data_IF_481528032185
#
_entry.id   IF_481528032185
#
_cell.length_a   1.000
_cell.length_b   1.000
_cell.length_c   1.000
_cell.angle_alpha   90.00
_cell.angle_beta   90.00
_cell.angle_gamma   90.00
#
_symmetry.space_group_name_H-M   'P 1'
#
loop_
_entity.id
_entity.type
_entity.pdbx_description
1 polymer ?
#
# COMPACT_ATOMS: atom_id res chain seq x y z
N UNK A 1 60.28 40.70 -110.83
CA UNK A 1 59.80 41.95 -109.72
C UNK A 1 59.53 40.56 -108.47
N UNK A 2 60.34 41.04 -107.60
CA UNK A 2 59.86 42.08 -106.48
C UNK A 2 58.86 41.51 -105.00
N UNK A 3 59.68 41.55 -104.44
CA UNK A 3 58.86 41.39 -102.77
C UNK A 3 57.45 40.85 -102.64
N UNK A 4 57.08 40.56 -101.12
CA UNK A 4 57.89 40.48 -99.83
C UNK A 4 56.98 39.86 -98.98
N UNK A 5 57.99 38.90 -98.01
CA UNK A 5 58.25 38.36 -95.81
C UNK A 5 56.07 38.04 -95.94
N UNK A 6 56.38 37.30 -94.48
CA UNK A 6 55.93 36.50 -93.20
C UNK A 6 54.90 36.96 -93.14
N UNK A 7 53.73 35.89 -92.51
CA UNK A 7 53.04 36.41 -91.24
C UNK A 7 53.20 34.59 -90.42
N UNK A 8 53.28 35.12 -89.32
CA UNK A 8 53.35 33.56 -88.30
C UNK A 8 52.24 33.38 -87.35
N UNK A 9 51.39 32.12 -87.03
CA UNK A 9 51.21 31.47 -86.15
C UNK A 9 49.72 30.40 -86.19
N UNK A 10 49.72 29.62 -85.09
CA UNK A 10 48.71 28.38 -84.57
C UNK A 10 47.77 28.28 -85.29
N UNK A 11 46.70 27.18 -84.80
CA UNK A 11 46.46 25.99 -83.93
C UNK A 11 44.96 25.50 -84.01
N UNK A 12 44.89 24.00 -84.11
CA UNK A 12 45.46 23.05 -83.57
C UNK A 12 45.24 21.57 -84.24
N UNK A 13 45.49 19.90 -83.79
CA UNK A 13 44.96 19.21 -83.77
C UNK A 13 43.63 18.78 -83.10
N UNK A 14 42.63 18.32 -83.60
CA UNK A 14 41.42 17.61 -83.52
C UNK A 14 41.41 15.90 -85.04
N UNK A 15 42.04 14.91 -84.04
CA UNK A 15 41.94 13.42 -84.39
C UNK A 15 40.71 13.20 -83.98
N UNK A 16 39.23 12.43 -84.44
CA UNK A 16 38.76 11.42 -84.06
C UNK A 16 38.80 10.57 -84.68
N UNK A 17 39.06 9.35 -83.77
CA UNK A 17 38.90 7.87 -83.98
C UNK A 17 39.21 7.35 -82.28
N UNK A 18 38.15 6.31 -82.21
CA UNK A 18 37.99 5.32 -80.86
C UNK A 18 38.04 6.18 -79.18
N UNK A 19 37.64 5.84 -78.50
CA UNK A 19 37.25 4.24 -77.86
C UNK A 19 35.38 4.19 -77.17
N UNK A 20 35.24 2.79 -77.67
CA UNK A 20 34.32 2.39 -76.13
C UNK A 20 35.21 2.88 -74.73
N UNK A 21 34.51 3.33 -74.18
CA UNK A 21 35.12 3.11 -72.62
C UNK A 21 34.43 1.49 -71.98
N UNK A 22 35.68 1.01 -71.56
CA UNK A 22 35.36 -0.39 -71.15
C UNK A 22 34.67 -0.28 -69.63
N UNK A 23 33.43 -0.34 -69.46
CA UNK A 23 32.74 -0.11 -68.29
C UNK A 23 33.50 -0.79 -67.02
N UNK A 24 33.91 0.13 -66.44
CA UNK A 24 34.15 -0.21 -64.69
C UNK A 24 33.54 -0.54 -63.95
N UNK A 25 33.82 -2.24 -64.42
CA UNK A 25 33.45 -2.88 -63.01
C UNK A 25 33.84 -2.78 -61.65
N UNK A 26 33.34 -1.42 -61.05
CA UNK A 26 32.88 -1.36 -59.50
C UNK A 26 32.75 -3.03 -59.28
N UNK A 27 33.83 -3.55 -57.86
CA UNK A 27 33.83 -5.03 -57.51
C UNK A 27 32.33 -4.26 -56.32
N UNK A 28 31.36 -5.00 -57.23
CA UNK A 28 30.28 -5.22 -56.40
C UNK A 28 30.65 -6.70 -55.70
N UNK A 29 31.06 -6.18 -54.47
CA UNK A 29 30.88 -7.16 -53.07
C UNK A 29 29.24 -7.44 -52.86
N UNK A 30 28.66 -8.32 -52.84
CA UNK A 30 27.48 -8.82 -53.04
C UNK A 30 27.16 -8.57 -50.87
N UNK A 31 26.29 -7.88 -50.76
CA UNK A 31 26.02 -7.23 -49.68
C UNK A 31 25.13 -8.78 -49.40
N UNK A 32 25.72 -9.66 -48.21
CA UNK A 32 24.96 -10.81 -47.76
C UNK A 32 24.70 -9.89 -46.59
N UNK A 33 23.33 -10.06 -46.11
CA UNK A 33 23.28 -9.58 -44.87
C UNK A 33 23.64 -10.49 -44.04
N UNK A 34 24.01 -10.45 -42.72
CA UNK A 34 24.21 -11.66 -41.77
C UNK A 34 22.72 -12.04 -41.84
N UNK A 35 22.93 -13.09 -41.44
CA UNK A 35 21.80 -14.11 -41.18
C UNK A 35 21.69 -14.14 -39.95
N UNK A 36 20.74 -13.97 -38.59
CA UNK A 36 20.37 -14.64 -37.63
C UNK A 36 19.41 -15.81 -37.80
N UNK A 37 19.96 -16.59 -36.65
CA UNK A 37 19.21 -18.05 -36.54
C UNK A 37 18.50 -18.11 -35.28
N UNK A 38 17.67 -18.65 -34.88
CA UNK A 38 17.09 -19.15 -33.34
C UNK A 38 18.44 -19.01 -32.25
N UNK A 39 18.25 -18.57 -31.11
CA UNK A 39 19.15 -18.59 -30.04
C UNK A 39 20.45 -18.56 -30.53
N UNK A 40 21.08 -18.31 -31.72
CA UNK A 40 22.49 -18.38 -32.24
C UNK A 40 23.57 -17.76 -31.21
N UNK A 41 23.22 -16.82 -30.29
CA UNK A 41 24.19 -16.15 -29.10
C UNK A 41 24.69 -14.82 -29.42
N UNK A 42 24.04 -14.48 -30.82
CA UNK A 42 24.85 -13.32 -31.95
C UNK A 42 23.64 -12.11 -30.47
N UNK A 43 23.02 -11.95 -30.07
CA UNK A 43 22.47 -11.13 -29.18
C UNK A 43 22.27 -11.46 -28.11
N UNK A 44 22.91 -10.78 -27.29
CA UNK A 44 23.24 -10.72 -25.96
C UNK A 44 22.79 -9.61 -24.74
N UNK A 45 21.58 -9.69 -24.25
CA UNK A 45 20.83 -9.00 -22.86
C UNK A 45 22.33 -9.39 -21.39
N UNK A 46 22.02 -8.56 -20.95
CA UNK A 46 22.43 -8.75 -19.48
C UNK A 46 20.88 -8.81 -18.72
N UNK A 47 21.15 -9.76 -17.45
CA UNK A 47 19.61 -9.94 -16.88
C UNK A 47 19.82 -8.97 -15.97
N UNK A 48 18.64 -8.21 -15.37
CA UNK A 48 18.52 -7.38 -14.10
C UNK A 48 17.79 -7.81 -13.11
N UNK A 49 18.56 -7.26 -11.84
CA UNK A 49 17.68 -7.64 -10.24
C UNK A 49 17.51 -6.11 -10.15
N UNK A 50 16.10 -6.18 -9.68
CA UNK A 50 15.61 -5.44 -9.30
C UNK A 50 14.60 -5.24 -7.90
N UNK A 51 14.27 -4.41 -7.09
CA UNK A 51 13.42 -4.31 -5.91
C UNK A 51 11.80 -4.05 -6.86
N UNK A 52 10.47 -4.58 -6.55
CA UNK A 52 9.19 -4.04 -7.19
C UNK A 52 9.15 -2.24 -6.62
N UNK A 53 9.75 -1.56 -7.12
CA UNK A 53 10.13 -0.06 -7.18
C UNK A 53 8.65 0.41 -7.81
N UNK A 54 8.24 1.55 -7.56
CA UNK A 54 6.84 2.22 -8.12
C UNK A 54 7.44 2.98 -9.13
N UNK A 55 8.30 2.48 -10.23
CA UNK A 55 9.23 3.03 -11.22
C UNK A 55 9.09 2.19 -12.36
N UNK A 56 9.56 3.05 -13.90
CA UNK A 56 9.64 1.90 -14.81
C UNK A 56 11.42 1.62 -14.51
N UNK A 57 11.01 0.15 -15.00
CA UNK A 57 12.18 -0.84 -14.70
C UNK A 57 12.44 -0.55 -16.42
N UNK A 58 13.55 -0.92 -16.65
CA UNK A 58 14.34 -1.07 -18.11
C UNK A 58 15.89 -2.08 -18.40
N UNK A 59 15.74 -2.67 -19.19
CA UNK A 59 17.03 -3.27 -19.60
C UNK A 59 18.21 -2.33 -20.44
N UNK A 60 19.11 -2.48 -20.33
CA UNK A 60 20.36 -2.12 -21.00
C UNK A 60 20.12 -2.78 -22.53
N UNK A 61 20.66 -1.75 -23.10
CA UNK A 61 20.65 -2.29 -24.63
C UNK A 61 21.57 -3.43 -24.36
N UNK A 62 21.11 -4.31 -25.63
CA UNK A 62 21.42 -5.97 -25.87
C UNK A 62 22.79 -5.19 -26.86
N UNK A 63 23.74 -6.34 -26.37
CA UNK A 63 24.97 -6.40 -27.57
C UNK A 63 24.72 -6.64 -28.75
N UNK A 64 25.00 -6.72 -29.91
CA UNK A 64 25.03 -7.61 -31.19
C UNK A 64 26.12 -7.76 -31.83
N UNK A 65 26.48 -8.60 -31.93
CA UNK A 65 27.25 -9.36 -32.72
C UNK A 65 27.67 -8.54 -34.33
N UNK A 66 29.15 -8.20 -34.67
CA UNK A 66 29.68 -7.50 -35.41
C UNK A 66 29.68 -8.28 -36.58
N UNK A 67 29.06 -9.17 -36.91
CA UNK A 67 29.15 -9.91 -38.49
C UNK A 67 27.35 -9.33 -38.73
N UNK A 68 26.45 -9.09 -37.85
CA UNK A 68 24.95 -8.82 -37.85
C UNK A 68 25.25 -6.70 -38.83
N UNK A 69 25.81 -7.04 -40.03
CA UNK A 69 25.55 -5.54 -40.68
C UNK A 69 24.32 -5.03 -41.58
N UNK A 70 23.09 -5.31 -40.72
CA UNK A 70 21.69 -4.72 -41.06
C UNK A 70 21.26 -4.59 -39.68
N UNK A 71 20.03 -3.20 -40.13
CA UNK A 71 18.94 -2.83 -39.18
C UNK A 71 18.40 -3.51 -38.49
N UNK A 72 18.09 -3.85 -37.33
CA UNK A 72 17.27 -4.96 -36.80
C UNK A 72 16.03 -4.31 -36.13
N UNK A 73 14.94 -5.36 -35.79
CA UNK A 73 13.53 -4.70 -35.27
C UNK A 73 13.18 -5.43 -34.34
N UNK A 74 13.35 -5.21 -33.04
CA UNK A 74 12.88 -6.36 -31.91
C UNK A 74 11.84 -5.90 -31.89
N UNK A 75 11.02 -7.48 -31.33
CA UNK A 75 9.81 -7.03 -30.86
C UNK A 75 9.35 -8.31 -29.86
N UNK A 76 9.08 -7.80 -28.71
CA UNK A 76 8.75 -9.04 -27.19
C UNK A 76 7.61 -9.92 -27.84
N UNK A 77 8.32 -11.11 -28.02
CA UNK A 77 7.18 -12.43 -28.41
C UNK A 77 6.33 -12.89 -27.18
N UNK A 78 6.81 -13.67 -25.84
CA UNK A 78 6.26 -13.83 -25.06
C UNK A 78 7.19 -13.51 -23.66
N UNK A 79 6.29 -13.44 -22.54
CA UNK A 79 7.41 -13.04 -21.18
C UNK A 79 6.62 -14.24 -20.24
N UNK A 80 7.03 -14.73 -19.59
CA UNK A 80 7.04 -15.90 -18.68
C UNK A 80 7.13 -15.42 -17.10
N UNK A 81 5.97 -15.15 -16.89
CA UNK A 81 6.04 -14.67 -15.24
C UNK A 81 6.25 -16.01 -13.99
N UNK A 82 6.57 -15.48 -12.77
CA UNK A 82 6.80 -16.83 -11.81
C UNK A 82 5.26 -16.86 -11.40
N UNK A 83 5.17 -17.94 -10.95
CA UNK A 83 3.89 -18.32 -10.02
C UNK A 83 2.89 -17.37 -9.36
N UNK A 84 1.42 -17.33 -9.59
CA UNK A 84 0.52 -16.50 -8.99
C UNK A 84 1.16 -14.81 -9.29
N UNK A 85 1.78 -14.85 -10.25
CA UNK A 85 1.94 -12.70 -10.43
C UNK A 85 1.01 -12.71 -10.91
N UNK A 86 0.41 -11.29 -10.80
CA UNK A 86 -0.91 -10.64 -11.36
C UNK A 86 0.24 -9.36 -11.94
N UNK A 87 0.76 -10.15 -12.92
CA UNK A 87 1.52 -8.72 -13.96
C UNK A 87 0.58 -8.21 -15.23
N UNK A 88 1.02 -7.07 -15.48
CA UNK A 88 0.00 -6.71 -16.53
C UNK A 88 1.20 -6.38 -17.69
N UNK A 89 0.76 -7.70 -18.90
CA UNK A 89 1.79 -8.16 -19.63
C UNK A 89 1.86 -6.49 -20.83
N UNK A 90 0.38 -5.71 -20.51
CA UNK A 90 0.43 -4.73 -21.55
C UNK A 90 1.47 -3.47 -21.07
N UNK A 91 1.59 -3.65 -19.93
CA UNK A 91 2.93 -2.51 -19.18
C UNK A 91 4.11 -2.83 -19.90
N UNK A 92 4.38 -4.03 -20.46
CA UNK A 92 5.81 -4.69 -20.93
C UNK A 92 6.02 -3.69 -22.43
N UNK A 93 7.12 -2.98 -22.47
CA UNK A 93 7.12 -2.28 -24.00
C UNK A 93 8.64 -2.87 -24.67
N UNK A 94 9.02 -2.25 -25.75
CA UNK A 94 10.12 -2.67 -26.19
C UNK A 94 10.83 -1.48 -27.53
N UNK A 95 11.86 -0.50 -27.34
CA UNK A 95 12.18 0.21 -28.07
C UNK A 95 12.97 -0.48 -29.10
N UNK A 96 11.56 -0.70 -30.41
CA UNK A 96 12.12 -1.48 -31.47
C UNK A 96 13.71 -0.97 -32.23
N UNK A 97 14.49 0.08 -32.16
CA UNK A 97 15.36 -0.15 -33.23
C UNK A 97 16.46 -0.44 -31.66
N UNK A 98 16.29 -0.13 -31.00
CA UNK A 98 17.89 -0.07 -29.90
C UNK A 98 17.50 -1.68 -29.11
N UNK A 99 16.20 -2.30 -29.13
CA UNK A 99 16.27 -3.50 -28.41
C UNK A 99 15.93 -3.22 -26.59
N UNK A 100 16.18 -1.96 -26.45
CA UNK A 100 15.67 -1.77 -24.99
C UNK A 100 14.61 -2.26 -24.55
N UNK A 101 14.38 -3.39 -23.50
CA UNK A 101 12.77 -3.43 -22.58
C UNK A 101 12.82 -3.03 -21.45
N UNK A 102 11.28 -2.31 -21.12
CA UNK A 102 11.05 -1.64 -20.13
C UNK A 102 9.74 -2.03 -19.91
N UNK A 103 9.63 -1.90 -18.53
CA UNK A 103 7.88 -2.21 -17.44
C UNK A 103 7.83 -1.13 -16.74
N UNK A 104 6.29 -0.72 -16.91
CA UNK A 104 5.60 0.51 -16.05
C UNK A 104 5.46 -0.04 -15.05
N UNK A 105 6.01 -0.35 -13.60
CA UNK A 105 5.82 -0.29 -12.08
C UNK A 105 5.44 0.79 -11.75
N UNK A 106 5.36 2.00 -12.23
CA UNK A 106 4.61 2.96 -11.55
C UNK A 106 3.41 2.96 -10.66
N UNK A 107 2.25 2.52 -10.92
CA UNK A 107 0.66 1.88 -10.87
C UNK A 107 1.13 0.36 -9.87
N UNK A 108 2.72 0.03 -9.67
CA UNK A 108 2.37 -1.43 -8.83
C UNK A 108 2.33 -2.49 -9.93
N UNK A 109 2.35 -4.04 -9.19
CA UNK A 109 2.07 -5.09 -10.10
C UNK A 109 2.95 -6.06 -9.89
N UNK A 110 4.15 -5.40 -9.89
CA UNK A 110 5.27 -6.71 -9.89
C UNK A 110 5.59 -7.15 -8.75
N UNK A 111 5.06 -8.50 -8.83
CA UNK A 111 5.63 -9.55 -7.54
C UNK A 111 6.93 -10.19 -7.84
N UNK A 112 7.68 -10.45 -6.37
CA UNK A 112 9.03 -11.52 -6.21
C UNK A 112 8.65 -12.35 -7.89
N UNK A 113 10.15 -12.81 -8.01
CA UNK A 113 10.51 -13.51 -9.12
C UNK A 113 11.25 -13.51 -10.21
N UNK A 114 11.39 -14.30 -11.14
CA UNK A 114 12.11 -14.38 -12.21
C UNK A 114 11.15 -13.92 -13.63
N UNK A 115 10.67 -13.06 -14.06
CA UNK A 115 10.12 -12.63 -15.59
C UNK A 115 11.34 -13.01 -16.51
N UNK A 116 11.32 -13.94 -17.16
CA UNK A 116 11.86 -14.56 -18.20
C UNK A 116 11.75 -13.87 -19.81
N UNK A 117 11.94 -13.48 -20.60
CA UNK A 117 11.03 -12.60 -21.70
C UNK A 117 12.00 -13.37 -23.11
N UNK A 118 11.42 -13.73 -23.90
CA UNK A 118 11.48 -14.59 -25.20
C UNK A 118 10.92 -12.64 -26.32
N UNK A 119 12.12 -12.79 -27.05
CA UNK A 119 12.06 -11.91 -28.26
C UNK A 119 11.96 -12.42 -29.63
N UNK A 120 11.91 -12.24 -30.65
CA UNK A 120 11.44 -12.16 -31.96
C UNK A 120 12.31 -11.28 -32.61
N UNK A 121 13.35 -11.08 -33.13
CA UNK A 121 14.27 -10.29 -33.90
C UNK A 121 13.95 -10.10 -35.66
N UNK A 122 13.27 -9.24 -35.72
CA UNK A 122 13.11 -9.13 -37.59
C UNK A 122 14.45 -8.36 -37.84
N UNK A 123 15.22 -9.08 -39.18
CA UNK A 123 16.63 -8.70 -39.85
C UNK A 123 16.44 -8.19 -41.44
N UNK A 124 16.82 -8.03 -42.83
CA UNK A 124 17.02 -8.33 -43.81
C UNK A 124 16.74 -9.95 -44.69
N UNK A 125 17.25 -10.71 -43.37
CA UNK A 125 17.72 -12.09 -43.57
C UNK A 125 16.43 -12.68 -43.40
N UNK A 126 15.51 -12.92 -42.42
CA UNK A 126 14.79 -13.10 -41.74
C UNK A 126 14.01 -12.99 -40.58
N UNK A 127 13.66 -13.75 -39.65
CA UNK A 127 12.93 -13.43 -37.97
C UNK A 127 13.70 -14.53 -37.35
N UNK A 128 14.10 -14.30 -36.65
CA UNK A 128 15.02 -14.85 -35.44
C UNK A 128 14.73 -15.03 -34.27
N UNK A 129 14.00 -16.23 -33.19
CA UNK A 129 13.85 -16.44 -32.26
C UNK A 129 14.88 -16.19 -31.26
N UNK A 130 14.22 -15.67 -30.05
CA UNK A 130 15.92 -16.07 -28.74
C UNK A 130 14.73 -16.33 -27.57
N UNK A 131 14.69 -17.43 -27.24
CA UNK A 131 14.13 -17.75 -26.12
C UNK A 131 14.48 -17.63 -24.61
N UNK A 132 13.55 -16.74 -23.67
CA UNK A 132 14.26 -16.95 -21.97
C UNK A 132 15.31 -16.19 -22.59
N UNK A 133 15.73 -15.03 -23.13
CA UNK A 133 17.23 -14.36 -23.55
C UNK A 133 17.48 -13.38 -22.63
N UNK A 134 16.60 -12.66 -21.76
CA UNK A 134 16.54 -12.08 -20.42
C UNK A 134 16.06 -12.12 -19.35
N UNK A 135 16.43 -12.60 -18.37
CA UNK A 135 15.53 -12.36 -16.80
C UNK A 135 15.49 -10.69 -16.17
N UNK A 136 14.27 -10.69 -15.99
CA UNK A 136 13.78 -9.78 -14.86
C UNK A 136 14.22 -10.04 -13.57
N UNK A 137 14.63 -10.49 -12.47
CA UNK A 137 14.60 -10.66 -11.53
C UNK A 137 13.95 -9.93 -10.65
N UNK A 138 12.34 -10.08 -10.46
CA UNK A 138 11.88 -9.00 -8.80
C UNK A 138 12.86 -9.52 -7.82
N UNK A 139 13.26 -9.17 -6.81
CA UNK A 139 13.57 -9.23 -5.52
C UNK A 139 13.03 -9.09 -4.64
N UNK A 140 12.90 -9.61 -3.19
CA UNK A 140 12.53 -9.53 -2.19
C UNK A 140 12.39 -7.89 -1.51
N UNK A 141 11.37 -7.00 -0.90
CA UNK A 141 11.89 -5.88 -0.43
C UNK A 141 12.47 -6.48 0.85
N UNK A 142 13.87 -6.11 1.58
CA UNK A 142 14.63 -6.62 2.45
C UNK A 142 13.95 -6.16 3.92
N UNK A 143 12.91 -6.06 4.33
CA UNK A 143 12.38 -5.50 5.11
C UNK A 143 12.30 -6.62 6.00
N UNK A 144 11.84 -6.83 7.53
CA UNK A 144 11.51 -7.16 8.45
C UNK A 144 10.82 -6.24 9.33
N UNK A 145 9.09 -6.36 9.25
CA UNK A 145 8.10 -5.63 10.22
C UNK A 145 8.29 -6.36 11.58
N UNK A 146 8.21 -5.70 12.16
CA UNK A 146 8.47 -6.10 13.99
C UNK A 146 6.79 -5.32 14.68
N UNK A 147 6.72 -5.78 16.21
CA UNK A 147 5.72 -5.58 16.54
C UNK A 147 6.50 -5.52 18.13
N UNK A 148 6.25 -4.26 18.60
CA UNK A 148 6.68 -4.54 20.72
C UNK A 148 5.38 -5.69 21.29
N UNK A 149 4.46 -5.93 20.52
CA UNK A 149 4.17 -7.22 21.44
C UNK A 149 2.89 -7.44 20.24
N UNK A 150 2.96 -9.01 20.23
CA UNK A 150 2.11 -9.69 19.19
C UNK A 150 0.32 -9.85 20.01
N UNK A 151 0.29 -9.79 20.90
CA UNK A 151 -0.83 -9.40 21.56
C UNK A 151 -1.36 -8.68 22.73
N UNK A 152 -2.05 -7.94 22.93
CA UNK A 152 -2.92 -7.07 24.06
C UNK A 152 -4.10 -6.99 24.29
N UNK A 153 -4.75 -6.41 25.61
CA UNK A 153 -5.68 -7.13 26.08
C UNK A 153 -6.42 -5.23 26.51
N UNK A 154 -7.11 -4.97 25.93
CA UNK A 154 -7.83 -3.99 25.85
C UNK A 154 -8.85 -3.39 26.90
N UNK A 155 -10.10 -2.54 27.24
CA UNK A 155 -11.19 -2.85 27.85
C UNK A 155 -12.31 -2.14 25.88
N UNK A 156 -12.93 -2.40 26.58
CA UNK A 156 -14.36 -2.16 25.56
C UNK A 156 -14.37 -0.48 25.18
N UNK A 157 -14.12 -0.20 25.99
CA UNK A 157 -14.25 1.52 25.94
C UNK A 157 -13.06 2.39 26.52
N UNK A 158 -11.88 1.15 26.45
CA UNK A 158 -10.56 1.96 26.76
C UNK A 158 -10.12 2.18 24.82
N UNK A 159 -9.45 3.52 25.21
CA UNK A 159 -8.84 4.85 23.98
C UNK A 159 -7.70 4.53 23.85
N UNK A 160 -6.39 4.92 22.83
CA UNK A 160 -5.19 5.49 22.97
C UNK A 160 -4.66 4.05 22.45
N UNK A 161 -2.75 4.60 22.27
CA UNK A 161 -1.93 4.00 21.90
C UNK A 161 -1.90 2.25 22.18
N UNK A 162 -2.10 1.28 21.51
CA UNK A 162 -1.86 -0.36 21.93
C UNK A 162 -0.49 -0.60 21.70
N UNK A 163 -0.15 -0.70 21.00
CA UNK A 163 1.18 -1.56 20.23
C UNK A 163 1.99 -0.67 19.04
N UNK A 164 2.88 -1.01 18.76
CA UNK A 164 4.06 -0.18 17.83
C UNK A 164 4.46 -1.13 16.43
N UNK A 165 4.36 -0.79 16.02
CA UNK A 165 5.06 -1.33 14.88
C UNK A 165 6.53 -0.88 13.95
N UNK A 166 7.77 -1.69 13.70
CA UNK A 166 8.95 -1.11 13.31
C UNK A 166 9.25 -1.80 12.14
N UNK A 167 10.66 -1.52 11.76
CA UNK A 167 11.01 -2.20 10.91
C UNK A 167 12.54 -2.69 11.08
N UNK A 168 13.05 -3.48 10.41
CA UNK A 168 14.45 -3.82 10.46
C UNK A 168 15.19 -3.61 8.64
N UNK A 169 15.78 -2.67 8.40
CA UNK A 169 16.68 -2.95 6.87
C UNK A 169 17.49 -4.44 7.11
N UNK A 170 17.10 -5.78 6.13
CA UNK A 170 17.83 -6.69 6.00
C UNK A 170 18.88 -6.33 5.11
N UNK A 171 18.81 -5.59 3.99
CA UNK A 171 20.12 -5.07 3.15
C UNK A 171 21.06 -5.35 3.43
N UNK A 172 21.59 -5.03 4.90
CA UNK A 172 23.14 -4.80 5.37
C UNK A 172 23.83 -3.44 4.43
N UNK A 173 22.98 -2.79 3.84
CA UNK A 173 23.74 -1.58 3.48
C UNK A 173 23.53 -0.07 3.61
N UNK A 174 21.94 -0.37 4.37
CA UNK A 174 21.19 0.94 4.37
C UNK A 174 19.98 1.41 3.34
N UNK A 175 19.96 0.46 2.43
CA UNK A 175 19.00 0.83 1.27
C UNK A 175 18.08 1.31 1.11
N UNK A 176 17.31 1.06 2.66
CA UNK A 176 15.79 1.66 2.93
C UNK A 176 16.14 2.68 3.34
N UNK A 177 15.37 3.49 2.65
CA UNK A 177 15.84 5.03 3.18
C UNK A 177 14.06 5.67 3.14
N UNK A 178 13.35 5.07 3.20
CA UNK A 178 12.10 6.14 3.63
C UNK A 178 11.30 4.52 3.97
N UNK A 179 10.18 4.96 4.90
CA UNK A 179 9.52 3.98 5.50
C UNK A 179 8.19 4.66 5.25
N UNK A 180 6.57 3.85 5.38
CA UNK A 180 5.84 4.26 5.84
C UNK A 180 4.29 2.85 6.29
N UNK A 181 3.54 3.80 7.12
CA UNK A 181 2.83 2.25 7.40
C UNK A 181 1.26 2.40 7.34
N UNK A 182 0.80 1.55 7.17
CA UNK A 182 -0.49 1.40 6.72
C UNK A 182 -1.55 -0.01 7.22
N UNK A 183 -2.85 0.25 7.94
CA UNK A 183 -3.52 -1.19 8.50
C UNK A 183 -3.99 -1.44 6.87
N UNK A 184 -3.83 -3.04 6.95
CA UNK A 184 -4.63 -3.66 5.44
C UNK A 184 -6.11 -4.05 6.20
N UNK A 185 -6.92 -3.67 5.39
CA UNK A 185 -8.50 -3.95 5.71
C UNK A 185 -9.20 -3.66 7.16
N UNK A 186 -8.29 -2.84 8.13
CA UNK A 186 -9.04 -2.84 9.45
C UNK A 186 -10.15 -1.97 9.40
N UNK A 187 -11.14 -2.15 10.49
CA UNK A 187 -11.98 -1.38 10.82
C UNK A 187 -11.62 0.25 11.25
N UNK A 188 -12.12 0.87 11.10
CA UNK A 188 -12.38 2.53 11.59
C UNK A 188 -12.53 2.65 12.97
N UNK A 189 -12.17 1.44 13.97
CA UNK A 189 -12.13 1.56 15.04
C UNK A 189 -10.49 1.52 15.84
N UNK A 190 -9.51 1.31 14.57
CA UNK A 190 -8.18 1.11 14.80
C UNK A 190 -7.22 2.09 13.86
N UNK A 191 -6.12 2.42 14.21
CA UNK A 191 -5.48 3.27 13.27
C UNK A 191 -4.17 3.19 13.80
N UNK A 192 -3.18 3.50 12.56
CA UNK A 192 -2.12 3.68 12.44
C UNK A 192 -1.04 4.73 12.07
N UNK A 193 -0.43 5.41 12.82
CA UNK A 193 0.59 6.42 12.52
C UNK A 193 1.67 6.47 11.12
N UNK A 194 1.53 6.73 10.44
CA UNK A 194 1.95 6.59 8.86
C UNK A 194 3.26 6.55 9.08
N UNK A 195 4.13 7.21 9.66
CA UNK A 195 5.44 7.63 9.84
C UNK A 195 6.15 6.91 11.13
N UNK A 196 5.03 7.06 12.48
CA UNK A 196 6.07 6.37 13.50
C UNK A 196 5.69 4.74 13.71
N UNK A 197 4.92 4.30 13.22
CA UNK A 197 3.93 3.00 13.12
C UNK A 197 3.35 2.40 14.64
N UNK A 198 2.95 3.47 15.48
CA UNK A 198 2.00 3.33 16.69
C UNK A 198 0.88 2.82 16.29
N UNK A 199 -0.03 2.16 16.38
CA UNK A 199 -1.16 1.60 16.14
C UNK A 199 -2.46 2.29 17.42
N UNK A 200 -3.18 2.35 17.24
CA UNK A 200 -4.40 2.81 18.36
C UNK A 200 -5.48 2.29 18.51
N UNK A 201 -6.17 1.93 19.35
CA UNK A 201 -8.10 1.83 18.96
C UNK A 201 -8.29 3.21 19.69
N UNK A 202 -9.42 3.46 18.15
CA UNK A 202 -9.38 5.03 18.74
C UNK A 202 -10.66 5.17 18.84
N UNK A 203 -11.68 4.12 19.02
CA UNK A 203 -13.43 3.59 19.20
C UNK A 203 -13.38 2.60 20.55
N UNK A 204 -14.62 2.55 21.24
CA UNK A 204 -14.94 1.61 21.61
C UNK A 204 -15.28 0.44 20.77
N UNK A 205 -15.08 -0.72 21.22
CA UNK A 205 -15.42 -2.09 20.27
C UNK A 205 -15.78 -3.29 21.51
N UNK A 206 -16.59 -3.94 20.11
CA UNK A 206 -16.75 -5.44 20.72
C UNK A 206 -16.49 -6.20 21.62
N UNK A 207 -16.90 -6.53 22.83
CA UNK A 207 -15.76 -8.20 23.62
C UNK A 207 -15.68 -9.00 21.85
N UNK A 208 -14.43 -9.37 22.13
CA UNK A 208 -13.99 -10.40 21.10
C UNK A 208 -11.94 -10.08 21.25
N UNK A 209 -11.81 -10.75 20.11
CA UNK A 209 -10.15 -11.08 19.31
C UNK A 209 -10.39 -10.06 17.90
N UNK A 210 -9.38 -9.61 17.46
CA UNK A 210 -9.10 -8.76 15.90
C UNK A 210 -7.44 -8.90 16.29
N UNK A 211 -7.86 -9.68 14.67
CA UNK A 211 -6.39 -9.45 13.93
C UNK A 211 -5.90 -8.23 12.88
N UNK A 212 -5.45 -7.47 13.35
CA UNK A 212 -4.61 -6.97 12.32
C UNK A 212 -3.40 -7.20 11.44
N UNK A 213 -3.60 -6.86 10.29
CA UNK A 213 -2.45 -6.48 9.20
C UNK A 213 -1.66 -4.88 9.18
N UNK A 214 -0.45 -5.29 8.94
CA UNK A 214 0.51 -4.38 8.90
C UNK A 214 0.84 -4.31 7.50
N UNK A 215 0.62 -3.37 6.17
CA UNK A 215 1.47 -3.00 5.05
C UNK A 215 2.36 -1.69 5.74
N UNK A 216 3.93 -2.38 4.96
CA UNK A 216 4.97 -0.96 4.95
C UNK A 216 5.35 -0.85 3.73
N UNK A 217 4.97 0.48 3.41
CA UNK A 217 5.64 0.97 2.23
C UNK A 217 7.18 1.58 2.42
N UNK A 218 8.07 1.58 1.31
CA UNK A 218 9.57 1.92 1.41
C UNK A 218 10.24 2.22 -0.12
N UNK A 219 10.93 3.05 -0.47
CA UNK A 219 11.57 3.41 -1.64
C UNK A 219 12.03 1.75 -2.61
N UNK A 220 11.72 1.16 -1.89
CA UNK A 220 11.89 -0.15 -3.18
C UNK A 220 10.83 -1.07 -2.78
N UNK A 221 9.61 -0.57 -2.74
CA UNK A 221 8.43 -1.64 -2.57
C UNK A 221 7.67 -1.42 -1.77
N UNK A 222 6.84 -2.48 -0.67
CA UNK A 222 5.82 -2.86 -0.28
C UNK A 222 5.68 -4.19 0.49
N UNK A 223 5.99 -4.60 1.86
CA UNK A 223 5.90 -5.38 2.07
C UNK A 223 4.68 -5.68 3.45
N UNK A 224 3.78 -6.84 3.33
CA UNK A 224 2.57 -7.12 4.18
C UNK A 224 3.18 -8.21 5.20
N UNK A 225 2.92 -7.57 6.57
CA UNK A 225 2.90 -8.44 7.69
C UNK A 225 1.33 -8.72 7.84
N UNK A 226 0.88 -10.11 7.75
CA UNK A 226 -0.76 -10.76 8.05
C UNK A 226 -0.59 -11.10 9.26
N UNK A 227 -1.76 -10.77 9.98
CA UNK A 227 -2.08 -10.85 11.32
C UNK A 227 -0.75 -10.79 12.90
N UNK A 228 -0.30 -9.70 12.37
CA UNK A 228 0.73 -9.11 13.17
C UNK A 228 0.82 -8.97 14.17
N UNK A 229 -0.85 -8.49 14.74
CA UNK A 229 -0.64 -7.98 15.68
C UNK A 229 -2.69 -8.43 16.17
N UNK A 230 -2.20 -9.40 17.92
CA UNK A 230 -4.15 -9.46 18.24
C UNK A 230 -4.53 -8.81 19.41
N UNK A 231 -5.45 -8.27 19.12
CA UNK A 231 -6.32 -7.19 20.11
C UNK A 231 -7.24 -8.15 20.88
N UNK A 232 -6.96 -8.14 22.00
CA UNK A 232 -8.46 -8.63 23.04
C UNK A 232 -9.30 -7.64 23.80
N UNK A 233 -10.59 -7.53 23.01
CA UNK A 233 -11.37 -6.74 23.11
C UNK A 233 -11.94 -7.48 24.62
N UNK A 234 -11.84 -6.90 25.69
CA UNK A 234 -12.65 -7.32 27.06
C UNK A 234 -14.11 -7.05 27.00
N UNK A 235 -14.94 -7.47 27.61
CA UNK A 235 -16.41 -7.66 28.10
C UNK A 235 -16.30 -5.70 27.92
N UNK A 236 -18.03 -5.84 27.84
CA UNK A 236 -19.06 -4.59 27.89
C UNK A 236 -18.86 -4.51 28.88
N UNK A 237 -18.99 -2.97 29.75
CA UNK A 237 -19.12 -2.54 31.23
C UNK A 237 -20.61 -3.58 31.31
N UNK A 238 -20.81 -3.52 32.67
CA UNK A 238 -21.92 -3.85 33.22
C UNK A 238 -21.90 -2.93 34.21
N UNK A 239 -23.52 -2.82 34.92
CA UNK A 239 -23.81 -2.02 36.02
C UNK A 239 -24.84 -2.77 37.22
N UNK A 240 -24.69 -2.42 38.11
CA UNK A 240 -25.49 -2.96 39.60
C UNK A 240 -25.90 -1.76 40.05
N UNK A 241 -27.01 -1.74 40.14
CA UNK A 241 -27.93 -0.43 41.27
C UNK A 241 -28.40 -1.26 42.59
N UNK A 242 -27.97 -0.46 43.90
CA UNK A 242 -28.32 -0.64 44.54
C UNK A 242 -28.63 -0.01 45.72
N UNK A 243 -29.94 -0.70 46.94
CA UNK A 243 -30.79 -0.12 47.49
C UNK A 243 -29.53 0.46 48.65
N UNK A 244 -29.97 1.70 49.45
CA UNK A 244 -29.36 2.38 50.54
C UNK A 244 -28.13 1.08 50.98
N UNK A 245 -28.98 -0.09 51.28
CA UNK A 245 -27.95 -1.14 52.25
C UNK A 245 -26.72 -1.53 51.63
N UNK A 246 -26.87 -1.32 50.01
CA UNK A 246 -25.30 -1.63 49.70
C UNK A 246 -25.06 -2.61 48.95
N UNK A 247 -26.20 -3.95 49.56
CA UNK A 247 -26.38 -5.33 48.85
C UNK A 247 -27.28 -5.68 48.33
N UNK A 248 -28.94 -5.18 48.60
CA UNK A 248 -29.95 -5.93 47.87
C UNK A 248 -30.18 -4.79 46.52
N UNK A 249 -29.74 -5.31 45.18
CA UNK A 249 -30.41 -5.03 43.60
C UNK A 249 -31.34 -3.79 44.12
N UNK A 250 -31.27 -2.77 43.75
CA UNK A 250 -32.22 -1.75 43.25
C UNK A 250 -33.23 -1.50 42.04
N UNK A 251 -34.34 -2.67 42.18
CA UNK A 251 -35.13 -2.67 40.95
C UNK A 251 -36.00 -1.94 40.79
N UNK A 252 -37.04 -1.64 42.18
CA UNK A 252 -37.88 -0.63 42.04
C UNK A 252 -37.93 0.05 43.46
N UNK A 253 -38.26 1.25 43.81
CA UNK A 253 -38.16 2.13 45.15
C UNK A 253 -40.03 2.68 44.83
N UNK A 254 -40.34 2.43 46.07
CA UNK A 254 -42.08 3.03 46.06
C UNK A 254 -41.70 4.14 46.73
N UNK A 255 -41.92 6.02 46.61
CA UNK A 255 -41.82 6.77 47.14
C UNK A 255 -43.19 7.42 47.41
N UNK A 256 -43.44 8.39 48.36
CA UNK A 256 -44.49 8.84 48.84
C UNK A 256 -44.03 10.79 48.12
N UNK A 257 -44.65 11.21 47.93
CA UNK A 257 -44.65 12.94 47.41
C UNK A 257 -43.39 13.63 48.69
N UNK A 258 -43.55 13.13 49.52
CA UNK A 258 -42.94 14.00 50.88
C UNK A 258 -41.06 12.90 51.47
N UNK A 259 -41.04 12.03 50.22
CA UNK A 259 -40.04 10.95 50.91
C UNK A 259 -39.00 11.22 50.32
N UNK A 260 -38.16 11.61 50.54
CA UNK A 260 -36.33 11.46 49.93
C UNK A 260 -36.19 10.19 49.97
N UNK A 261 -35.27 10.15 48.80
CA UNK A 261 -34.26 8.72 48.89
C UNK A 261 -33.04 8.94 48.48
N UNK A 262 -31.60 8.36 48.62
CA UNK A 262 -31.08 7.96 48.24
C UNK A 262 -30.66 6.59 47.97
N UNK A 263 -30.10 5.60 46.62
CA UNK A 263 -29.11 5.10 46.34
C UNK A 263 -27.88 4.52 47.51
N UNK A 264 -27.47 3.41 46.97
CA UNK A 264 -25.93 3.10 47.18
C UNK A 264 -25.17 3.57 45.89
N UNK A 265 -24.11 3.78 46.04
CA UNK A 265 -22.77 4.21 44.93
C UNK A 265 -23.49 2.53 44.10
N UNK A 266 -23.75 2.87 42.27
CA UNK A 266 -23.65 1.78 41.55
C UNK A 266 -22.62 0.93 41.39
N UNK A 267 -22.28 -0.17 42.14
CA UNK A 267 -21.33 -1.36 40.72
C UNK A 267 -21.11 -1.33 39.87
N UNK A 268 -19.92 -0.95 39.17
CA UNK A 268 -19.15 -0.73 37.77
C UNK A 268 -18.30 -1.78 37.34
N UNK A 269 -18.53 -2.60 36.54
CA UNK A 269 -17.61 -3.52 35.77
C UNK A 269 -16.91 -2.68 34.61
N UNK A 270 -15.64 -3.13 34.65
CA UNK A 270 -14.62 -3.13 33.34
C UNK A 270 -14.27 -1.57 33.19
N UNK A 271 -15.06 -0.80 33.71
CA UNK A 271 -14.54 1.09 33.88
C UNK A 271 -14.75 1.66 34.84
N UNK A 272 -13.85 2.56 35.54
CA UNK A 272 -14.27 3.53 36.44
C UNK A 272 -14.32 4.70 35.90
N UNK A 273 -15.69 5.04 36.46
CA UNK A 273 -16.61 6.69 36.35
C UNK A 273 -15.46 7.55 36.98
N UNK A 274 -15.32 8.58 36.38
CA UNK A 274 -14.92 9.60 36.77
C UNK A 274 -16.05 10.94 37.01
N UNK A 275 -17.06 10.49 36.84
CA UNK A 275 -18.29 12.10 36.58
C UNK A 275 -19.65 10.73 35.98
N UNK A 276 -20.49 11.17 36.48
CA UNK A 276 -21.64 10.32 36.20
C UNK A 276 -23.13 11.25 36.26
N UNK A 277 -23.94 10.97 34.79
CA UNK A 277 -25.13 11.84 34.80
C UNK A 277 -26.52 11.25 34.56
N UNK A 278 -27.56 12.21 35.09
CA UNK A 278 -28.63 10.51 35.28
C UNK A 278 -29.69 10.86 33.87
N UNK A 279 -30.33 9.98 33.38
CA UNK A 279 -31.11 10.32 32.50
C UNK A 279 -32.13 9.79 32.66
N UNK A 280 -33.29 10.95 32.55
CA UNK A 280 -34.45 11.19 33.53
C UNK A 280 -35.67 10.83 31.95
N UNK A 281 -36.62 10.43 32.13
CA UNK A 281 -37.60 9.93 31.07
C UNK A 281 -38.02 11.51 30.93
N UNK A 282 -38.64 11.97 29.86
CA UNK A 282 -39.37 13.54 28.87
C UNK A 282 -40.48 13.54 30.13
N UNK A 283 -41.26 12.67 30.94
CA UNK A 283 -42.17 13.18 32.05
C UNK A 283 -41.84 13.45 32.98
N UNK A 284 -40.15 13.69 33.78
CA UNK A 284 -39.84 14.10 34.76
C UNK A 284 -38.68 15.26 34.26
N UNK A 285 -38.74 15.77 33.33
CA UNK A 285 -38.14 16.95 32.57
C UNK A 285 -37.82 18.21 33.86
N UNK A 286 -39.31 18.78 34.36
CA UNK A 286 -40.00 19.73 35.00
C UNK A 286 -39.61 19.42 36.68
N UNK A 287 -38.96 18.20 36.71
CA UNK A 287 -38.69 17.88 38.17
C UNK A 287 -36.97 17.54 38.34
N UNK A 288 -36.57 17.69 37.43
CA UNK A 288 -34.87 17.61 37.65
C UNK A 288 -34.15 17.96 38.43
N UNK A 289 -34.64 19.28 38.91
CA UNK A 289 -34.06 20.26 40.18
C UNK A 289 -34.14 19.04 40.97
N UNK A 290 -35.23 18.13 41.55
CA UNK A 290 -35.10 17.42 42.79
C UNK A 290 -34.39 16.09 42.73
N UNK A 291 -33.56 15.33 41.58
CA UNK A 291 -32.76 14.44 41.14
C UNK A 291 -31.46 15.03 41.04
N UNK A 292 -30.25 14.46 41.87
CA UNK A 292 -29.55 14.38 42.33
C UNK A 292 -28.63 13.59 41.70
N UNK A 293 -27.22 13.37 41.34
CA UNK A 293 -26.17 12.61 41.52
C UNK A 293 -25.08 12.48 42.17
N UNK A 294 -24.61 12.01 43.73
CA UNK A 294 -23.20 12.02 43.94
C UNK A 294 -22.22 11.67 43.14
N UNK A 295 -20.71 12.04 43.97
CA UNK A 295 -19.89 12.04 43.13
C UNK A 295 -18.92 10.34 42.91
N UNK A 296 -19.92 9.73 43.24
CA UNK A 296 -19.41 8.33 43.42
C UNK A 296 -20.85 7.39 42.26
N UNK A 297 -21.75 8.27 42.14
CA UNK A 297 -22.78 7.92 41.18
C UNK A 297 -24.47 7.78 42.27
N UNK A 298 -24.05 7.81 43.56
CA UNK A 298 -25.75 7.97 43.95
C UNK A 298 -26.71 8.54 43.60
N UNK A 299 -27.86 7.94 43.02
CA UNK A 299 -28.87 8.76 42.80
C UNK A 299 -29.70 9.15 44.08
N UNK A 300 -29.75 10.53 44.44
CA UNK A 300 -30.62 11.28 45.18
C UNK A 300 -32.29 11.91 44.96
N UNK A 301 -32.94 11.73 45.47
CA UNK A 301 -34.41 12.19 45.25
C UNK A 301 -34.74 13.01 46.08
N UNK A 302 -34.85 14.65 46.32
CA UNK A 302 -35.03 15.38 47.64
C UNK A 302 -36.55 15.23 47.97
N UNK A 303 -37.01 15.29 49.14
CA UNK A 303 -38.28 15.56 49.46
C UNK A 303 -38.85 16.03 49.05
N UNK A 304 -40.33 16.44 49.48
CA UNK A 304 -41.13 17.15 48.55
C UNK A 304 -41.54 17.51 47.51
N UNK A 305 -40.95 16.80 46.36
CA UNK A 305 -40.51 16.39 44.89
C UNK A 305 -41.80 16.37 44.20
N UNK A 306 -42.67 15.84 44.66
CA UNK A 306 -44.50 16.53 44.35
C UNK A 306 -44.53 15.58 42.88
N UNK A 307 -43.44 14.77 42.87
CA UNK A 307 -43.64 13.93 41.36
C UNK A 307 -44.97 13.36 41.06
N UNK A 308 -45.37 13.13 40.07
CA UNK A 308 -46.28 12.77 39.63
C UNK A 308 -46.51 10.97 39.61
N UNK A 309 -47.99 10.33 39.68
CA UNK A 309 -48.29 9.48 40.51
C UNK A 309 -48.06 8.71 38.99
N UNK A 310 -47.16 7.61 38.80
CA UNK A 310 -46.48 6.55 37.95
C UNK A 310 -45.26 5.78 38.23
N UNK A 311 -45.21 4.95 37.59
CA UNK A 311 -43.85 4.39 37.70
C UNK A 311 -43.28 4.73 36.22
N UNK A 312 -41.61 5.01 36.91
CA UNK A 312 -40.66 5.99 35.88
C UNK A 312 -39.40 5.04 35.86
N UNK A 313 -38.90 4.79 34.59
CA UNK A 313 -37.28 3.99 34.81
C UNK A 313 -36.78 5.25 34.71
N UNK A 314 -35.15 5.46 35.71
CA UNK A 314 -34.07 5.81 35.16
C UNK A 314 -33.21 5.35 34.94
N UNK A 315 -32.25 5.95 34.22
CA UNK A 315 -30.93 5.52 33.74
C UNK A 315 -29.68 6.04 34.47
N UNK A 316 -28.61 5.85 34.30
CA UNK A 316 -27.38 6.63 34.12
C UNK A 316 -26.24 6.55 33.24
N UNK A 317 -25.32 7.48 33.29
CA UNK A 317 -24.16 7.35 32.00
C UNK A 317 -23.07 7.93 32.87
N UNK A 318 -22.17 6.89 33.35
CA UNK A 318 -20.87 7.10 33.59
C UNK A 318 -19.85 7.58 32.53
N UNK A 319 -18.83 7.95 32.83
CA UNK A 319 -18.11 8.67 32.13
C UNK A 319 -16.59 8.68 32.51
N UNK A 320 -16.04 7.83 32.07
CA UNK A 320 -14.67 7.46 32.39
C UNK A 320 -13.38 8.87 32.40
N UNK A 321 -12.63 8.61 32.78
CA UNK A 321 -11.35 9.90 33.05
C UNK A 321 -10.93 10.21 31.64
N UNK A 322 -10.59 9.27 30.48
CA UNK A 322 -10.46 9.57 29.17
C UNK A 322 -12.00 10.36 28.50
N UNK A 323 -12.86 10.89 29.12
CA UNK A 323 -13.84 11.40 28.50
C UNK A 323 -14.71 10.45 27.93
N UNK A 324 -14.58 9.18 28.15
CA UNK A 324 -15.83 8.15 26.84
C UNK A 324 -16.74 7.78 28.23
N UNK A 325 -18.14 8.27 27.39
CA UNK A 325 -20.01 7.30 28.04
C UNK A 325 -20.22 6.82 27.54
N UNK A 326 -20.90 5.72 28.42
CA UNK A 326 -21.73 4.89 28.29
C UNK A 326 -22.90 5.01 28.91
N UNK A 327 -23.90 4.93 28.29
CA UNK A 327 -25.72 5.28 28.51
C UNK A 327 -26.02 3.76 29.05
N UNK A 328 -26.44 3.80 30.69
CA UNK A 328 -27.27 2.65 31.29
C UNK A 328 -28.70 3.10 31.12
N UNK A 329 -29.20 2.74 29.98
CA UNK A 329 -30.60 3.77 30.00
C UNK A 329 -31.80 2.81 30.43
N UNK A 330 -31.73 2.07 31.27
CA UNK A 330 -32.97 1.26 32.23
C UNK A 330 -32.29 0.43 33.56
N UNK A 331 -33.17 0.88 34.36
CA UNK A 331 -33.53 0.15 35.62
C UNK A 331 -35.19 0.36 35.65
#
# INVERSE_FOLDING_TARGET
MRYFINSFKFLLFALIIFSCEERVELDYVEFTPGSLADNDGKIIYSDVDVYPVLDVISTDTPSVDNSINTGLVFNIDTVKAPAESTFDYSKFSIDKPSGVISYDNSMGGLTEGNYSITLSVDNAGGVARYDDIVTISVLSVPIQINIDSESVDVGSLQIGEIATASVTDLSGQGVVSMVTYQLVDASDIYSINETTGVISKDKAANSGSVKLSVQVGSNLGAVVASDLLTVNVGPSPTISLLQLDGSTPLTRVTLSPYTAYTSYPPVLSDMTAASWDIILPPTLDNFKNFFSMGAAGEITIASDANLPEGDYKIGVTPKNAGGISLDFPEV
#
